data_IF_849971213292
#
_entry.id   IF_849971213292
#
_cell.length_a   1.000
_cell.length_b   1.000
_cell.length_c   1.000
_cell.angle_alpha   90.00
_cell.angle_beta   90.00
_cell.angle_gamma   90.00
#
_symmetry.space_group_name_H-M   'P 1'
#
loop_
_entity.id
_entity.type
_entity.pdbx_description
1 polymer ?
#
# COMPACT_ATOMS: atom_id res chain seq x y z
N UNK A 1 28.69 0.45 19.96
CA UNK A 1 27.63 0.07 19.29
C UNK A 1 27.88 -0.06 17.84
N UNK A 2 27.43 -1.85 17.51
CA UNK A 2 27.97 -2.23 16.19
C UNK A 2 26.98 -1.34 15.02
N UNK A 3 27.56 -1.06 13.99
CA UNK A 3 27.40 -0.46 12.76
C UNK A 3 26.57 -1.16 11.45
N UNK A 4 25.20 -1.67 11.89
CA UNK A 4 25.08 -2.51 10.75
C UNK A 4 24.98 -1.98 9.23
N UNK A 5 25.42 -3.25 8.58
CA UNK A 5 24.93 -2.77 6.85
C UNK A 5 24.63 -4.10 6.33
N UNK A 6 23.58 -3.47 5.35
CA UNK A 6 22.73 -4.81 4.70
C UNK A 6 23.58 -5.70 4.21
N UNK A 7 23.91 -7.15 4.42
CA UNK A 7 24.41 -8.14 3.87
C UNK A 7 24.28 -8.64 2.39
N UNK A 8 22.60 -7.56 2.11
CA UNK A 8 22.48 -7.64 0.46
C UNK A 8 23.11 -7.19 -0.60
N UNK A 9 23.02 -8.05 -2.14
CA UNK A 9 23.51 -7.33 -2.60
C UNK A 9 23.52 -5.71 -3.02
N UNK A 10 24.72 -4.93 -3.65
CA UNK A 10 24.71 -3.89 -3.92
C UNK A 10 23.21 -3.11 -4.91
N UNK A 11 23.01 -3.86 -6.45
CA UNK A 11 22.04 -3.20 -6.24
C UNK A 11 20.37 -3.12 -5.84
N UNK A 12 20.45 -4.21 -4.83
CA UNK A 12 19.87 -3.98 -3.82
C UNK A 12 19.36 -3.31 -2.64
N UNK A 13 20.81 -2.81 -2.84
CA UNK A 13 20.96 -1.53 -1.63
C UNK A 13 20.44 0.05 -2.13
N UNK A 14 21.24 -0.09 -3.34
CA UNK A 14 21.06 0.95 -4.43
C UNK A 14 19.44 1.41 -4.62
N UNK A 15 18.29 0.30 -4.78
CA UNK A 15 16.89 0.12 -5.04
C UNK A 15 15.96 0.73 -3.96
N UNK A 16 16.85 0.24 -2.67
CA UNK A 16 16.52 0.24 -1.26
C UNK A 16 16.86 2.53 -1.21
N UNK A 17 18.12 2.53 -1.55
CA UNK A 17 18.25 3.94 -1.26
C UNK A 17 17.45 4.78 -2.44
N UNK A 18 17.31 4.23 -3.22
CA UNK A 18 16.47 5.00 -4.03
C UNK A 18 14.88 5.35 -3.82
N UNK A 19 14.56 4.18 -3.11
CA UNK A 19 13.25 4.62 -2.51
C UNK A 19 12.84 5.66 -1.16
N UNK A 20 13.73 5.47 -0.46
CA UNK A 20 14.07 5.56 0.59
C UNK A 20 14.04 7.15 0.26
N UNK A 21 14.83 7.38 -0.95
CA UNK A 21 15.35 9.11 -1.22
C UNK A 21 14.13 9.41 -1.73
N UNK A 22 13.18 8.41 -2.51
CA UNK A 22 12.29 8.92 -3.51
C UNK A 22 10.99 9.64 -2.52
N UNK A 23 10.81 8.71 -1.48
CA UNK A 23 9.75 8.71 -0.40
C UNK A 23 10.06 10.01 0.54
N UNK A 24 11.23 10.36 0.04
CA UNK A 24 11.79 11.74 1.42
C UNK A 24 11.39 12.30 0.42
N UNK A 25 12.02 12.79 -0.86
CA UNK A 25 11.19 13.94 -2.10
C UNK A 25 9.93 14.26 -2.15
N UNK A 26 9.15 12.95 -1.91
CA UNK A 26 7.67 13.09 -1.64
C UNK A 26 7.24 13.98 -0.77
N UNK A 27 8.05 13.82 0.67
CA UNK A 27 7.58 14.09 2.02
C UNK A 27 7.31 15.51 2.23
N UNK A 28 8.89 15.84 1.57
CA UNK A 28 9.20 17.44 1.47
C UNK A 28 8.70 18.58 0.38
N UNK A 29 7.66 19.46 1.12
CA UNK A 29 6.50 20.11 0.39
C UNK A 29 7.27 20.74 -0.53
N UNK A 30 8.66 21.46 -0.55
CA UNK A 30 9.34 22.16 -1.43
C UNK A 30 10.29 21.49 -2.52
N UNK A 31 10.31 20.02 -2.27
CA UNK A 31 10.96 19.55 -3.36
C UNK A 31 9.96 18.71 -4.28
N UNK A 32 8.67 18.74 -4.23
CA UNK A 32 7.53 18.05 -4.64
C UNK A 32 7.60 18.04 -5.75
N UNK A 33 7.67 17.34 -6.88
CA UNK A 33 7.31 17.14 -8.25
C UNK A 33 6.12 17.35 -8.54
N UNK A 34 6.01 18.41 -9.71
CA UNK A 34 4.63 19.20 -9.96
C UNK A 34 3.68 17.90 -10.52
N UNK A 35 4.06 16.99 -10.85
CA UNK A 35 3.52 15.49 -11.39
C UNK A 35 2.50 15.20 -10.49
N UNK A 36 3.16 15.05 -8.64
CA UNK A 36 2.73 14.54 -7.79
C UNK A 36 1.63 15.10 -7.34
N UNK A 37 1.69 16.64 -7.38
CA UNK A 37 0.35 17.47 -6.99
C UNK A 37 -0.65 17.00 -8.04
N UNK A 38 -0.76 16.37 -9.64
CA UNK A 38 -1.51 15.89 -10.50
C UNK A 38 -1.90 14.65 -9.96
N UNK A 39 -1.23 14.14 -9.41
CA UNK A 39 -1.58 12.79 -9.04
C UNK A 39 -2.44 12.45 -7.59
N UNK A 40 -1.94 13.82 -7.39
CA UNK A 40 -2.97 13.19 -5.84
C UNK A 40 -3.94 13.41 -5.88
N UNK A 41 -4.62 14.00 -7.25
CA UNK A 41 -5.96 14.84 -7.25
C UNK A 41 -7.18 13.26 -8.17
N UNK A 42 -5.74 11.92 -8.30
CA UNK A 42 -6.33 10.81 -9.08
C UNK A 42 -6.46 9.72 -8.62
N UNK A 43 -5.55 9.09 -7.60
CA UNK A 43 -5.18 8.31 -6.57
C UNK A 43 -5.89 8.81 -5.05
N UNK A 44 -6.16 8.15 -4.79
CA UNK A 44 -7.55 8.45 -3.01
C UNK A 44 -5.71 8.71 -1.85
N UNK A 45 -5.67 10.08 -1.59
CA UNK A 45 -4.62 10.20 -0.70
C UNK A 45 -4.42 10.03 0.03
N UNK A 46 -5.80 9.22 1.09
CA UNK A 46 -5.18 8.89 1.69
C UNK A 46 -4.45 7.79 2.91
N UNK A 47 -3.69 6.65 1.55
CA UNK A 47 -2.67 5.84 1.99
C UNK A 47 -1.16 6.54 2.51
N UNK A 48 -1.45 7.99 1.59
CA UNK A 48 -0.08 8.50 1.74
C UNK A 48 0.10 10.17 2.54
N UNK A 49 -1.29 10.17 2.64
CA UNK A 49 -1.47 11.79 3.00
C UNK A 49 -2.81 11.24 4.10
N UNK A 50 -2.61 11.27 5.21
CA UNK A 50 -3.96 11.21 6.56
C UNK A 50 -4.18 12.67 6.51
N UNK A 51 -5.25 13.19 6.20
CA UNK A 51 -5.53 14.29 5.99
C UNK A 51 -5.97 15.12 7.62
N UNK A 52 -6.05 14.04 8.42
CA UNK A 52 -6.57 14.62 9.99
C UNK A 52 -5.94 15.13 11.08
N UNK A 53 -4.60 15.42 10.66
CA UNK A 53 -3.62 16.05 11.56
C UNK A 53 -2.69 16.92 10.95
N UNK A 54 -2.78 18.49 11.23
CA UNK A 54 -2.33 19.36 9.81
C UNK A 54 -0.52 18.75 9.68
N UNK A 55 -0.36 18.68 9.64
CA UNK A 55 1.06 17.81 8.75
C UNK A 55 1.30 16.57 7.80
N UNK A 56 2.15 17.32 6.75
CA UNK A 56 2.87 16.79 5.61
C UNK A 56 3.17 14.84 5.55
N UNK A 57 3.41 14.05 6.52
CA UNK A 57 3.23 13.21 7.04
C UNK A 57 3.01 12.06 8.15
N UNK A 58 2.18 11.71 7.42
CA UNK A 58 1.17 10.56 8.31
C UNK A 58 1.56 8.68 7.88
N UNK A 59 1.71 8.55 6.78
CA UNK A 59 1.56 7.62 6.42
C UNK A 59 3.01 6.83 7.51
N UNK A 60 1.85 5.68 8.56
CA UNK A 60 3.21 5.12 9.25
C UNK A 60 3.96 4.21 8.78
N UNK A 61 5.49 3.88 9.20
CA UNK A 61 6.51 2.77 8.04
C UNK A 61 6.36 2.00 8.14
N UNK A 62 5.05 1.22 9.11
CA UNK A 62 4.61 -0.10 8.49
C UNK A 62 3.64 -0.14 7.56
N UNK A 63 2.69 0.80 7.76
CA UNK A 63 2.06 0.50 6.05
C UNK A 63 2.46 0.92 4.66
N UNK A 64 3.19 2.09 5.21
CA UNK A 64 4.46 2.05 3.88
C UNK A 64 5.45 0.92 3.63
N UNK A 65 5.85 -0.21 4.77
CA UNK A 65 6.69 -1.29 4.24
C UNK A 65 5.04 -2.30 3.80
N UNK A 66 4.19 -2.53 4.24
CA UNK A 66 3.19 -3.25 3.50
C UNK A 66 2.66 -3.22 2.21
N UNK A 67 2.53 -1.66 1.85
CA UNK A 67 2.46 -0.90 0.49
C UNK A 67 3.32 -1.73 -0.63
N UNK A 68 4.75 -1.07 -0.26
CA UNK A 68 6.01 -1.89 -1.03
C UNK A 68 6.27 -2.87 -1.19
N UNK A 69 6.05 -3.77 -0.25
CA UNK A 69 6.69 -5.18 0.03
C UNK A 69 5.52 -6.26 0.29
N UNK A 70 4.92 -6.61 -0.95
CA UNK A 70 3.57 -7.83 -0.85
C UNK A 70 4.38 -8.60 0.04
N UNK A 71 3.57 -8.69 0.81
CA UNK A 71 3.24 -10.14 1.77
C UNK A 71 4.41 -9.98 3.02
N UNK A 72 4.68 -8.51 3.20
CA UNK A 72 5.39 -7.79 4.35
C UNK A 72 4.52 -8.82 5.86
N UNK A 73 3.34 -8.32 6.06
CA UNK A 73 2.53 -8.51 7.20
C UNK A 73 1.59 -10.36 7.26
N UNK A 74 2.21 -10.76 6.55
CA UNK A 74 1.70 -12.07 5.71
C UNK A 74 2.08 -13.67 6.17
N UNK A 75 1.62 -14.28 6.72
CA UNK A 75 2.47 -15.57 7.27
C UNK A 75 3.01 -16.01 8.31
N UNK A 76 4.03 -16.74 8.68
CA UNK A 76 4.78 -16.62 9.98
C UNK A 76 6.12 -15.89 9.32
N UNK A 77 6.17 -15.28 10.45
CA UNK A 77 6.58 -13.52 10.46
C UNK A 77 7.67 -14.02 11.66
N UNK A 78 9.04 -14.34 11.53
CA UNK A 78 10.37 -14.76 12.51
C UNK A 78 10.95 -13.27 12.74
N UNK A 79 10.85 -12.91 14.10
CA UNK A 79 11.65 -11.76 14.85
C UNK A 79 12.92 -12.34 15.57
N UNK A 80 14.26 -11.61 15.50
CA UNK A 80 15.21 -11.69 16.54
C UNK A 80 15.14 -10.64 17.53
N UNK A 81 15.38 -11.47 18.90
CA UNK A 81 15.72 -10.60 19.84
C UNK A 81 16.00 -9.30 19.62
N UNK A 82 15.64 -7.97 19.89
CA UNK A 82 16.11 -6.94 19.88
C UNK A 82 17.63 -6.04 20.21
N UNK A 83 18.16 -5.58 19.61
CA UNK A 83 19.84 -5.41 20.23
C UNK A 83 20.08 -4.39 20.00
N UNK A 84 21.01 -3.34 21.01
CA UNK A 84 21.09 -1.70 20.46
C UNK A 84 22.41 -2.27 18.89
N UNK A 85 21.93 -0.85 17.84
CA UNK A 85 22.59 -1.17 16.72
C UNK A 85 23.07 0.58 16.37
N UNK A 86 23.31 0.33 15.44
CA UNK A 86 23.98 1.85 14.35
C UNK A 86 23.10 1.09 13.52
N UNK A 87 22.15 2.28 12.42
CA UNK A 87 21.52 1.74 11.04
C UNK A 87 22.01 2.73 10.61
N UNK A 88 22.39 2.37 9.69
CA UNK A 88 22.42 3.55 8.14
C UNK A 88 20.83 4.27 7.66
N UNK A 89 21.21 5.81 8.45
CA UNK A 89 20.37 6.80 7.72
C UNK A 89 19.60 6.58 6.38
N UNK A 90 20.28 6.43 5.17
CA UNK A 90 20.11 6.43 4.24
C UNK A 90 18.92 5.14 3.64
N UNK A 91 19.08 4.29 4.54
CA UNK A 91 18.66 3.32 4.57
C UNK A 91 16.65 3.04 4.89
N UNK A 92 16.93 3.51 5.99
CA UNK A 92 15.61 4.25 7.16
C UNK A 92 14.62 4.62 6.57
N UNK A 93 13.17 3.94 6.59
CA UNK A 93 12.09 4.93 6.66
C UNK A 93 11.37 5.23 7.92
N UNK A 94 11.27 6.35 7.72
CA UNK A 94 10.60 6.99 9.34
C UNK A 94 9.31 7.76 8.73
N UNK A 95 9.11 8.56 9.90
CA UNK A 95 7.54 9.44 9.47
C UNK A 95 8.51 10.97 9.63
N UNK A 96 7.75 12.03 9.69
CA UNK A 96 8.13 12.92 10.38
C UNK A 96 7.14 14.40 10.24
N UNK A 97 6.50 14.63 10.84
CA UNK A 97 5.59 15.14 11.64
C UNK A 97 6.45 16.62 12.47
N UNK A 98 6.97 16.41 13.03
CA UNK A 98 7.79 16.72 13.61
C UNK A 98 9.53 16.56 13.56
N UNK A 99 10.54 18.16 14.27
CA UNK A 99 11.46 18.18 13.90
C UNK A 99 12.09 18.51 12.07
N UNK A 100 11.37 19.65 12.04
CA UNK A 100 12.18 20.09 10.54
C UNK A 100 12.89 21.53 11.17
N UNK A 101 13.53 22.14 10.49
CA UNK A 101 14.35 23.26 10.83
C UNK A 101 13.44 24.44 11.69
N UNK A 102 12.27 25.09 11.15
CA UNK A 102 11.09 25.66 11.33
C UNK A 102 10.66 25.43 12.56
N UNK A 103 10.63 23.89 13.27
CA UNK A 103 9.61 23.33 14.23
C UNK A 103 10.86 23.52 15.58
N UNK A 104 12.33 23.73 15.17
CA UNK A 104 13.03 23.98 16.42
C UNK A 104 12.32 25.07 16.96
N UNK A 105 12.70 25.14 18.46
CA UNK A 105 12.26 26.10 19.15
C UNK A 105 13.45 27.15 19.07
N UNK A 106 13.28 28.33 18.37
CA UNK A 106 14.20 29.35 17.99
C UNK A 106 15.03 29.93 18.62
N UNK A 107 15.14 29.79 20.13
CA UNK A 107 15.63 30.39 21.52
C UNK A 107 16.25 28.75 22.17
N UNK A 108 16.33 27.75 22.42
CA UNK A 108 16.39 27.09 22.92
C UNK A 108 17.77 25.70 22.83
N UNK A 109 17.35 24.89 21.89
CA UNK A 109 18.67 24.05 21.06
C UNK A 109 18.83 24.14 19.67
N UNK A 110 20.25 24.18 19.75
CA UNK A 110 20.67 24.48 18.46
C UNK A 110 20.57 22.54 17.56
N UNK A 111 20.79 22.85 16.45
CA UNK A 111 20.39 22.09 15.32
C UNK A 111 21.45 20.82 15.83
N UNK A 112 23.10 21.41 16.27
CA UNK A 112 24.08 20.49 16.61
C UNK A 112 23.55 19.78 18.05
N UNK A 113 23.05 20.74 18.99
CA UNK A 113 22.62 20.11 20.36
C UNK A 113 21.30 18.72 19.89
N UNK A 114 20.45 19.31 19.21
CA UNK A 114 19.37 18.08 18.74
C UNK A 114 20.00 16.65 17.97
N UNK A 115 21.08 17.21 17.13
CA UNK A 115 22.12 15.80 16.60
C UNK A 115 22.83 15.06 17.71
N UNK A 116 23.30 15.79 18.42
CA UNK A 116 24.07 15.01 19.95
C UNK A 116 22.89 14.12 20.55
N UNK A 117 21.49 14.84 20.88
CA UNK A 117 20.66 14.33 21.54
C UNK A 117 20.49 13.15 20.72
N UNK A 118 19.76 12.93 19.66
CA UNK A 118 19.09 11.75 18.79
C UNK A 118 20.44 10.84 18.27
N UNK A 119 21.58 11.08 18.75
CA UNK A 119 22.71 10.53 18.19
C UNK A 119 23.24 9.85 19.78
N UNK A 120 23.00 10.47 20.62
CA UNK A 120 23.29 9.95 22.04
C UNK A 120 23.41 8.10 21.87
N UNK A 121 24.03 7.87 23.07
CA UNK A 121 24.14 6.18 23.25
C UNK A 121 22.72 5.86 24.32
N UNK A 122 21.94 6.58 24.78
CA UNK A 122 20.88 6.94 24.76
C UNK A 122 19.72 6.10 24.51
N UNK A 123 19.83 6.80 23.38
CA UNK A 123 19.07 6.21 22.08
C UNK A 123 18.82 5.26 21.09
N UNK A 124 19.95 3.98 21.81
CA UNK A 124 20.28 2.77 21.93
C UNK A 124 19.79 1.78 22.46
N UNK A 125 19.11 2.50 24.03
CA UNK A 125 18.48 1.64 25.09
C UNK A 125 16.46 1.67 24.33
N UNK A 126 16.40 0.43 25.12
CA UNK A 126 14.68 0.57 25.06
C UNK A 126 13.96 1.47 26.00
N UNK A 127 13.30 2.16 25.58
CA UNK A 127 12.31 3.09 26.79
C UNK A 127 12.94 4.59 26.81
N UNK A 128 12.39 5.67 26.67
CA UNK A 128 13.07 7.19 27.00
C UNK A 128 12.79 7.56 25.35
N UNK A 129 13.91 8.17 25.01
CA UNK A 129 14.02 8.41 23.75
C UNK A 129 14.47 7.29 22.71
N UNK A 130 14.78 6.04 23.44
CA UNK A 130 15.16 5.21 22.02
C UNK A 130 14.57 5.17 21.27
N UNK A 131 15.56 4.84 19.74
CA UNK A 131 14.53 4.46 18.38
C UNK A 131 14.13 3.28 18.02
N UNK A 132 12.90 2.91 18.23
CA UNK A 132 12.91 1.11 17.63
C UNK A 132 13.07 1.15 16.31
N UNK A 133 13.86 -0.07 15.88
CA UNK A 133 14.20 0.17 14.52
C UNK A 133 13.84 -1.55 13.96
N UNK A 134 13.50 -1.97 12.66
CA UNK A 134 12.80 -3.10 12.19
C UNK A 134 14.00 -2.99 10.94
N UNK A 135 14.19 -4.16 10.80
CA UNK A 135 15.23 -4.37 9.33
C UNK A 135 14.38 -5.35 8.78
N UNK A 136 14.31 -5.44 7.52
CA UNK A 136 13.25 -6.41 6.86
C UNK A 136 15.10 -7.30 6.11
N UNK A 137 15.13 -8.46 6.72
CA UNK A 137 16.34 -8.62 7.06
C UNK A 137 17.09 -9.58 5.46
N UNK A 138 16.06 -10.15 4.59
CA UNK A 138 16.21 -10.56 2.79
C UNK A 138 16.54 -9.41 2.25
N UNK A 139 16.18 -8.22 2.11
CA UNK A 139 15.50 -7.06 1.63
C UNK A 139 16.79 -5.80 1.87
N UNK A 140 17.18 -6.14 3.23
CA UNK A 140 18.26 -4.90 3.82
C UNK A 140 17.26 -3.59 4.05
N UNK A 141 16.07 -3.40 4.16
CA UNK A 141 15.46 -2.12 3.75
C UNK A 141 15.13 -2.03 5.83
N UNK A 142 15.11 -1.15 6.02
CA UNK A 142 15.09 -0.89 7.71
C UNK A 142 13.68 0.66 7.68
N UNK A 143 13.09 0.32 9.00
CA UNK A 143 11.92 0.87 9.13
C UNK A 143 12.17 1.07 10.71
N UNK A 144 11.68 2.66 11.06
CA UNK A 144 11.11 2.64 12.68
C UNK A 144 9.62 2.33 13.09
N UNK A 145 9.89 1.31 13.79
CA UNK A 145 8.82 0.52 14.09
C UNK A 145 7.98 1.34 15.53
N UNK A 146 8.56 2.44 15.73
CA UNK A 146 8.35 2.67 16.94
C UNK A 146 8.39 4.11 16.96
N UNK A 147 9.45 4.41 18.62
CA UNK A 147 9.62 5.96 18.49
C UNK A 147 10.77 6.00 18.06
N UNK A 148 11.31 7.56 18.04
CA UNK A 148 12.12 7.98 17.17
C UNK A 148 11.70 8.08 15.42
N UNK A 149 10.65 7.75 14.97
CA UNK A 149 9.98 7.84 13.43
C UNK A 149 10.53 9.35 12.98
N UNK A 150 10.09 10.22 14.11
CA UNK A 150 10.11 11.99 13.64
C UNK A 150 11.26 12.10 13.45
N UNK A 151 12.31 11.47 13.93
CA UNK A 151 13.75 11.97 13.91
C UNK A 151 14.60 11.77 12.66
N UNK A 152 14.28 10.67 11.78
CA UNK A 152 14.89 10.28 10.69
C UNK A 152 14.79 11.21 9.36
N UNK A 153 14.11 12.40 9.16
CA UNK A 153 14.22 13.18 7.97
C UNK A 153 14.97 14.04 8.54
N UNK A 154 14.70 14.63 9.93
CA UNK A 154 16.00 15.84 10.35
C UNK A 154 17.26 15.24 10.06
N UNK A 155 17.64 13.90 11.20
CA UNK A 155 19.08 13.44 11.03
C UNK A 155 19.40 13.20 9.06
N UNK A 156 18.66 12.67 8.18
CA UNK A 156 18.93 12.68 6.89
C UNK A 156 19.55 13.98 6.42
N UNK A 157 18.68 15.43 6.64
CA UNK A 157 18.42 16.74 6.13
C UNK A 157 19.98 17.18 6.45
N UNK A 158 20.33 16.77 8.07
CA UNK A 158 21.37 17.02 8.80
C UNK A 158 22.82 16.38 8.23
N UNK A 159 22.48 15.59 7.26
CA UNK A 159 24.19 14.55 6.49
C UNK A 159 24.87 13.70 7.76
N UNK A 160 23.32 13.23 8.74
CA UNK A 160 23.62 12.31 9.45
C UNK A 160 24.10 10.82 9.10
N UNK A 161 24.65 10.10 9.39
CA UNK A 161 25.02 8.66 8.07
C UNK A 161 24.10 7.82 9.24
N UNK A 162 24.69 7.87 10.34
CA UNK A 162 24.25 6.48 11.28
C UNK A 162 23.35 6.91 12.23
N UNK A 163 22.08 5.99 12.68
CA UNK A 163 20.88 6.59 13.86
C UNK A 163 21.18 5.40 14.84
N UNK A 164 21.63 5.62 16.51
CA UNK A 164 21.36 5.26 17.48
C UNK A 164 19.87 4.49 17.37
N UNK A 165 19.79 3.05 17.88
CA UNK A 165 18.34 2.09 18.08
C UNK A 165 18.43 0.76 18.42
N UNK A 166 17.30 0.36 19.30
CA UNK A 166 17.26 -1.17 19.67
C UNK A 166 16.81 -1.60 18.17
N UNK A 167 17.33 -2.51 17.62
CA UNK A 167 17.32 -2.96 16.47
C UNK A 167 16.78 -4.64 16.83
N UNK A 168 15.68 -5.04 15.83
CA UNK A 168 15.21 -6.20 15.91
C UNK A 168 15.08 -6.86 13.78
N UNK A 169 15.27 -7.81 13.82
CA UNK A 169 15.25 -8.49 12.15
C UNK A 169 14.07 -8.93 12.06
N UNK A 170 13.32 -8.77 11.03
CA UNK A 170 12.42 -9.88 10.36
C UNK A 170 12.56 -10.84 9.07
N UNK A 171 11.95 -12.01 9.22
CA UNK A 171 11.79 -12.67 8.29
C UNK A 171 11.11 -11.40 6.78
N UNK A 172 11.30 -12.27 5.38
CA UNK A 172 10.59 -12.16 4.54
C UNK A 172 10.49 -13.31 3.40
N UNK A 173 9.54 -13.36 2.55
CA UNK A 173 9.34 -14.72 1.48
C UNK A 173 10.64 -14.50 0.84
N UNK A 174 11.23 -15.72 0.22
CA UNK A 174 12.25 -16.08 0.00
C UNK A 174 12.08 -15.49 -1.49
N UNK A 175 12.69 -14.95 -2.55
CA UNK A 175 12.72 -14.15 -3.96
C UNK A 175 11.75 -15.34 -5.00
N UNK A 176 12.43 -16.42 -4.58
CA UNK A 176 11.77 -17.82 -5.31
C UNK A 176 10.44 -18.22 -5.17
N UNK A 177 9.72 -17.71 -4.31
CA UNK A 177 8.67 -17.99 -3.49
C UNK A 177 7.72 -17.13 -4.29
N UNK A 178 8.29 -16.07 -4.72
CA UNK A 178 7.52 -14.77 -5.38
C UNK A 178 7.68 -14.88 -6.55
N UNK A 179 6.39 -14.27 -7.50
CA UNK A 179 6.31 -14.08 -8.97
C UNK A 179 5.50 -12.26 -8.97
N UNK A 180 6.17 -11.74 -10.02
CA UNK A 180 5.30 -10.44 -10.21
C UNK A 180 4.75 -10.88 -11.64
N UNK A 181 3.48 -11.03 -11.28
CA UNK A 181 2.49 -11.00 -13.06
C UNK A 181 1.65 -10.09 -13.28
N UNK A 182 1.47 -10.02 -14.93
CA UNK A 182 0.65 -8.42 -15.08
C UNK A 182 -0.62 -9.05 -15.22
N UNK A 183 -1.62 -8.42 -15.23
CA UNK A 183 -3.32 -8.89 -15.64
C UNK A 183 -3.38 -7.94 -16.03
N UNK A 184 -4.95 -7.88 -17.28
CA UNK A 184 -5.45 -6.66 -17.94
C UNK A 184 -6.42 -6.79 -17.05
N UNK A 185 -6.81 -5.24 -17.04
CA UNK A 185 -8.41 -4.95 -16.63
C UNK A 185 -8.66 -3.62 -17.64
N UNK A 186 -9.52 -4.29 -18.63
CA UNK A 186 -9.85 -3.15 -19.64
C UNK A 186 -8.17 -2.99 -20.77
N UNK A 187 -8.14 -1.75 -20.42
CA UNK A 187 -7.22 -0.64 -21.33
C UNK A 187 -6.24 -0.82 -19.75
N UNK A 188 -6.41 -0.69 -18.81
CA UNK A 188 -5.72 -0.93 -18.13
C UNK A 188 -4.14 -2.26 -17.26
N UNK A 189 -3.07 -1.61 -17.26
CA UNK A 189 -2.34 -3.09 -16.35
C UNK A 189 -2.37 -2.81 -15.48
N UNK A 190 -2.43 -3.60 -14.69
CA UNK A 190 -2.16 -3.81 -13.41
C UNK A 190 -1.05 -4.95 -12.99
N UNK A 191 -0.51 -4.52 -11.95
CA UNK A 191 0.80 -5.41 -11.60
C UNK A 191 0.24 -5.93 -10.09
N UNK A 192 0.73 -7.76 -10.32
CA UNK A 192 0.11 -8.23 -8.89
C UNK A 192 1.60 -8.90 -8.36
N UNK A 193 1.79 -9.40 -7.07
CA UNK A 193 2.81 -10.79 -6.72
C UNK A 193 2.15 -11.89 -6.57
N UNK A 194 2.53 -12.77 -6.71
CA UNK A 194 2.21 -14.07 -6.11
C UNK A 194 3.01 -14.74 -5.09
N UNK A 195 2.45 -15.40 -4.49
CA UNK A 195 3.60 -16.37 -3.16
C UNK A 195 2.82 -17.62 -3.30
N UNK A 196 3.97 -18.67 -3.48
CA UNK A 196 4.04 -20.07 -3.66
C UNK A 196 2.74 -20.43 -4.36
N UNK A 197 2.85 -19.76 -5.63
CA UNK A 197 1.54 -19.84 -6.39
C UNK A 197 0.16 -20.12 -5.91
N UNK A 198 0.15 -20.00 -4.59
CA UNK A 198 -1.43 -19.87 -3.81
C UNK A 198 -1.92 -18.46 -3.06
N UNK A 199 -1.00 -17.49 -3.11
CA UNK A 199 -1.45 -16.18 -2.38
C UNK A 199 -1.43 -15.18 -3.36
N UNK A 200 -2.31 -14.11 -3.64
CA UNK A 200 -1.94 -13.20 -4.94
C UNK A 200 -2.75 -11.62 -4.02
N UNK A 201 -1.42 -10.59 -4.27
CA UNK A 201 -1.97 -9.10 -4.05
C UNK A 201 -1.69 -8.34 -5.00
N UNK A 202 -2.27 -7.09 -4.61
CA UNK A 202 -2.28 -6.18 -5.75
C UNK A 202 -0.48 -4.91 -5.37
N UNK A 203 -0.06 -5.16 -6.19
CA UNK A 203 1.19 -3.66 -6.18
C UNK A 203 0.63 -2.70 -6.87
N UNK A 204 0.16 -1.39 -5.69
CA UNK A 204 -0.61 -0.72 -6.41
C UNK A 204 0.37 0.67 -6.52
N UNK A 205 1.74 0.43 -6.04
CA UNK A 205 3.13 1.69 -6.36
C UNK A 205 3.99 0.81 -7.28
N UNK A 206 3.68 0.33 -9.05
CA UNK A 206 5.02 -0.51 -9.27
C UNK A 206 6.06 0.12 -9.98
N UNK A 207 6.21 1.39 -9.34
CA UNK A 207 7.27 2.43 -9.87
C UNK A 207 8.23 2.31 -8.36
N UNK A 208 7.87 2.00 -7.08
CA UNK A 208 8.37 1.56 -6.20
C UNK A 208 8.76 0.32 -5.71
N UNK A 209 7.86 -0.58 -5.91
CA UNK A 209 7.86 -1.90 -5.70
C UNK A 209 8.74 -2.66 -6.63
N UNK A 210 8.39 -2.23 -7.78
CA UNK A 210 9.12 -3.66 -8.81
C UNK A 210 10.97 -3.31 -8.95
N UNK A 211 11.83 -1.82 -8.91
CA UNK A 211 12.63 -1.86 -8.77
C UNK A 211 13.35 -2.96 -7.54
N UNK A 212 12.74 -3.21 -6.46
CA UNK A 212 13.04 -3.29 -5.05
C UNK A 212 13.40 -4.89 -5.45
N UNK A 213 11.67 -5.49 -6.03
CA UNK A 213 11.49 -6.79 -6.16
C UNK A 213 12.27 -7.74 -6.81
N UNK A 214 12.75 -6.70 -8.08
CA UNK A 214 13.50 -7.34 -9.49
C UNK A 214 15.07 -7.51 -8.46
N UNK A 215 15.41 -6.14 -8.22
CA UNK A 215 16.91 -6.68 -7.47
C UNK A 215 16.49 -7.73 -6.81
N UNK A 216 15.75 -7.84 -5.93
CA UNK A 216 15.62 -9.16 -4.46
C UNK A 216 15.49 -10.22 -5.58
N UNK A 217 15.68 -10.27 -6.69
CA UNK A 217 15.45 -11.40 -7.60
C UNK A 217 14.34 -12.41 -8.54
N UNK A 218 13.25 -11.61 -7.77
CA UNK A 218 11.64 -11.80 -7.73
C UNK A 218 11.20 -11.67 -9.43
N UNK A 219 11.37 -12.94 -9.99
CA UNK A 219 10.94 -13.33 -11.55
C UNK A 219 9.94 -12.97 -12.15
N UNK A 220 9.53 -12.17 -13.17
CA UNK A 220 8.61 -11.73 -14.09
C UNK A 220 7.60 -13.09 -14.82
N UNK A 221 6.50 -13.23 -14.53
CA UNK A 221 6.06 -14.46 -15.15
C UNK A 221 4.56 -14.11 -16.21
N UNK A 222 4.17 -14.38 -16.76
CA UNK A 222 2.62 -14.29 -18.02
C UNK A 222 1.91 -15.38 -16.08
N UNK A 223 0.77 -14.94 -16.31
CA UNK A 223 -0.59 -15.10 -15.79
C UNK A 223 -0.40 -16.89 -16.06
N UNK A 224 -0.35 -17.83 -15.05
CA UNK A 224 -0.37 -19.35 -15.26
C UNK A 224 -1.82 -19.72 -15.66
N UNK A 225 -1.87 -20.85 -16.12
CA UNK A 225 -3.13 -21.89 -16.81
C UNK A 225 -3.80 -22.30 -15.41
N UNK A 226 -2.61 -22.82 -14.27
CA UNK A 226 -3.00 -22.98 -12.85
C UNK A 226 -3.87 -21.88 -12.22
N UNK A 227 -3.63 -20.94 -12.76
CA UNK A 227 -4.29 -19.75 -11.71
C UNK A 227 -6.17 -19.96 -12.05
N UNK A 228 -7.00 -19.77 -11.24
CA UNK A 228 -7.86 -18.49 -11.71
C UNK A 228 -8.13 -17.84 -13.28
N UNK A 229 -9.25 -17.70 -13.66
CA UNK A 229 -9.10 -16.26 -14.16
C UNK A 229 -9.06 -14.92 -13.85
N UNK A 230 -7.64 -14.56 -14.63
CA UNK A 230 -7.88 -12.95 -14.29
C UNK A 230 -9.16 -11.92 -14.12
N UNK A 231 -10.05 -12.44 -14.47
CA UNK A 231 -11.28 -11.65 -13.91
C UNK A 231 -11.99 -11.82 -12.96
N UNK A 232 -11.95 -13.05 -12.37
CA UNK A 232 -12.29 -13.62 -11.07
C UNK A 232 -11.43 -12.95 -10.12
N UNK A 233 -10.50 -12.87 -10.12
CA UNK A 233 -9.23 -12.37 -9.61
C UNK A 233 -9.43 -10.92 -9.15
N UNK A 234 -9.60 -10.02 -10.43
CA UNK A 234 -9.52 -8.75 -10.96
C UNK A 234 -10.75 -8.58 -9.35
N UNK A 235 -12.23 -8.82 -9.94
CA UNK A 235 -13.53 -8.70 -9.07
C UNK A 235 -13.54 -8.50 -7.66
N UNK A 236 -12.59 -9.81 -7.46
CA UNK A 236 -12.64 -10.35 -5.96
C UNK A 236 -11.49 -9.41 -5.26
N UNK A 237 -10.42 -8.16 -5.84
CA UNK A 237 -9.74 -6.98 -5.48
C UNK A 237 -11.15 -5.81 -5.03
N UNK A 238 -11.53 -6.13 -6.43
CA UNK A 238 -12.27 -4.92 -5.92
C UNK A 238 -14.05 -4.81 -5.01
N UNK A 239 -14.39 -6.26 -5.29
CA UNK A 239 -15.37 -6.63 -3.75
C UNK A 239 -14.81 -5.88 -2.37
N UNK A 240 -13.20 -6.56 -2.49
CA UNK A 240 -12.55 -6.39 -0.96
C UNK A 240 -12.57 -5.21 -0.85
N UNK A 241 -11.62 -4.11 -2.00
CA UNK A 241 -11.80 -2.90 -1.41
C UNK A 241 -13.17 -2.11 -1.17
N UNK A 242 -14.15 -2.25 -1.74
CA UNK A 242 -15.52 -1.88 -1.66
C UNK A 242 -15.94 -2.27 -0.24
N UNK A 243 -15.84 -3.11 0.19
CA UNK A 243 -15.54 -3.57 1.67
C UNK A 243 -14.83 -2.75 2.39
N UNK A 244 -13.48 -2.70 2.23
CA UNK A 244 -12.92 -1.64 3.27
C UNK A 244 -13.19 -0.13 2.99
N UNK A 245 -13.72 0.35 2.13
CA UNK A 245 -14.21 1.92 1.90
C UNK A 245 -15.23 1.91 2.81
N UNK A 246 -16.51 1.02 2.87
CA UNK A 246 -17.32 1.12 3.01
C UNK A 246 -17.12 0.94 5.04
N UNK A 247 -16.43 0.41 5.14
CA UNK A 247 -15.50 -0.05 6.99
C UNK A 247 -14.78 1.05 7.05
N UNK A 248 -14.41 2.17 6.00
CA UNK A 248 -13.69 3.55 6.62
C UNK A 248 -12.32 3.44 6.92
N UNK A 249 -11.83 1.80 6.30
CA UNK A 249 -10.85 1.34 7.03
C UNK A 249 -9.26 1.31 5.64
N UNK A 250 -8.25 1.99 5.84
CA UNK A 250 -7.25 2.24 5.23
C UNK A 250 -6.60 1.00 5.52
N UNK A 251 -6.43 0.00 5.06
CA UNK A 251 -5.55 -1.28 5.16
C UNK A 251 -5.31 -1.44 3.82
N UNK A 252 -3.81 -2.19 3.94
CA UNK A 252 -3.60 -3.25 2.30
C UNK A 252 -4.42 -3.78 2.14
N UNK A 253 -4.91 -3.96 0.95
CA UNK A 253 -5.42 -5.47 0.66
C UNK A 253 -4.79 -6.56 0.52
N UNK A 254 -6.10 -7.72 1.46
CA UNK A 254 -5.13 -8.74 1.76
C UNK A 254 -5.04 -9.97 0.96
N UNK A 255 -4.46 -10.44 0.77
CA UNK A 255 -3.94 -11.51 0.04
C UNK A 255 -5.05 -12.62 -0.32
N UNK A 256 -5.54 -12.93 -1.19
CA UNK A 256 -6.23 -13.62 -2.23
C UNK A 256 -6.01 -14.88 -1.97
N UNK A 257 -6.67 -16.14 -2.04
CA UNK A 257 -5.86 -17.47 -2.28
C UNK A 257 -6.60 -17.88 -3.57
N UNK A 258 -5.65 -18.34 -4.32
CA UNK A 258 -5.90 -18.43 -5.83
C UNK A 258 -6.69 -19.91 -5.93
N UNK A 259 -6.01 -20.88 -4.98
CA UNK A 259 -6.86 -22.36 -4.93
C UNK A 259 -8.14 -21.92 -4.89
N UNK A 260 -8.65 -21.13 -3.50
CA UNK A 260 -9.77 -21.04 -3.71
C UNK A 260 -10.91 -20.74 -4.49
N UNK A 261 -9.94 -19.54 -5.20
CA UNK A 261 -10.94 -19.01 -6.13
C UNK A 261 -11.23 -19.81 -7.40
N UNK A 262 -10.31 -20.96 -7.65
CA UNK A 262 -10.24 -21.44 -8.68
C UNK A 262 -10.97 -22.34 -8.66
N UNK A 263 -11.69 -23.23 -7.21
CA UNK A 263 -12.78 -24.06 -6.82
C UNK A 263 -14.05 -23.03 -6.84
N UNK A 264 -14.02 -21.97 -6.70
CA UNK A 264 -15.32 -21.10 -6.72
C UNK A 264 -15.70 -21.30 -8.03
N UNK A 265 -14.91 -21.02 -8.70
CA UNK A 265 -15.26 -21.07 -10.28
C UNK A 265 -15.41 -21.99 -10.67
N UNK A 266 -15.11 -23.37 -10.93
CA UNK A 266 -15.22 -24.95 -10.71
C UNK A 266 -16.76 -24.97 -10.24
N UNK A 267 -16.78 -24.61 -9.62
CA UNK A 267 -18.36 -24.82 -8.59
C UNK A 267 -19.23 -24.00 -9.15
N UNK A 268 -18.86 -23.04 -9.78
CA UNK A 268 -20.38 -21.69 -10.69
C UNK A 268 -20.27 -22.41 -11.96
N UNK A 269 -19.89 -22.99 -12.76
CA UNK A 269 -19.32 -23.79 -13.91
C UNK A 269 -20.43 -24.67 -13.93
N UNK A 270 -21.09 -25.58 -13.88
CA UNK A 270 -22.08 -26.45 -13.96
C UNK A 270 -23.17 -25.59 -13.29
N UNK A 271 -23.61 -24.74 -12.80
CA UNK A 271 -24.48 -23.50 -11.94
C UNK A 271 -25.19 -23.13 -13.08
N UNK A 272 -23.83 -22.36 -14.03
CA UNK A 272 -24.11 -21.57 -15.26
C UNK A 272 -24.78 -22.43 -16.44
N UNK A 273 -24.26 -23.35 -16.84
CA UNK A 273 -24.37 -24.79 -17.56
C UNK A 273 -25.62 -25.29 -17.93
N UNK A 274 -26.59 -25.38 -15.99
CA UNK A 274 -27.80 -25.87 -16.05
C UNK A 274 -28.35 -24.78 -16.51
N UNK A 275 -28.33 -23.48 -16.13
CA UNK A 275 -29.09 -22.42 -16.20
C UNK A 275 -29.08 -22.05 -17.62
N UNK A 276 -28.13 -22.33 -18.42
CA UNK A 276 -28.55 -21.94 -19.78
C UNK A 276 -29.43 -23.49 -20.65
N UNK A 277 -29.15 -24.44 -20.07
CA UNK A 277 -29.51 -25.44 -20.65
C UNK A 277 -31.50 -25.39 -20.56
N UNK A 278 -31.53 -24.97 -18.82
CA UNK A 278 -33.06 -24.61 -18.84
C UNK A 278 -33.43 -23.52 -19.91
N UNK A 279 -33.24 -22.49 -20.02
CA UNK A 279 -33.24 -21.64 -20.79
C UNK A 279 -32.88 -21.97 -22.72
N UNK A 280 -32.70 -22.73 -22.72
CA UNK A 280 -32.66 -23.62 -24.08
C UNK A 280 -33.65 -24.94 -24.48
N UNK A 281 -34.11 -25.02 -23.17
CA UNK A 281 -35.38 -26.15 -23.39
C UNK A 281 -36.77 -25.58 -24.27
N UNK A 282 -37.43 -26.41 -25.30
CA UNK A 282 -38.30 -25.57 -26.06
C UNK A 282 -39.78 -25.48 -25.61
N UNK A 283 -39.94 -25.82 -24.23
CA UNK A 283 -40.99 -25.79 -23.19
C UNK A 283 -41.12 -24.89 -22.19
N UNK A 284 -39.69 -24.48 -21.76
CA UNK A 284 -39.76 -23.29 -20.74
C UNK A 284 -38.86 -22.53 -21.21
N UNK A 285 -39.11 -21.60 -22.47
CA UNK A 285 -38.70 -20.47 -23.11
C UNK A 285 -39.48 -19.51 -22.33
N UNK A 286 -38.78 -19.49 -21.55
CA UNK A 286 -38.83 -17.87 -20.44
C UNK A 286 -38.93 -16.54 -21.41
N UNK A 287 -39.60 -15.60 -21.29
CA UNK A 287 -39.54 -14.46 -21.88
C UNK A 287 -38.27 -14.07 -22.01
N UNK A 288 -37.16 -13.35 -23.54
CA UNK A 288 -36.25 -13.29 -22.66
C UNK A 288 -36.04 -11.45 -22.19
N UNK A 289 -37.27 -10.87 -22.24
CA UNK A 289 -37.48 -9.79 -21.00
C UNK A 289 -37.28 -10.27 -19.58
N UNK A 290 -38.10 -11.32 -19.17
CA UNK A 290 -38.17 -11.95 -17.91
C UNK A 290 -36.95 -12.38 -17.40
N UNK A 291 -36.52 -12.87 -18.33
CA UNK A 291 -35.10 -13.84 -18.07
C UNK A 291 -33.90 -12.36 -18.05
N UNK A 292 -34.06 -11.54 -18.67
CA UNK A 292 -33.26 -9.67 -18.20
C UNK A 292 -33.78 -9.70 -17.01
N UNK A 293 -34.68 -9.49 -16.48
CA UNK A 293 -34.70 -9.25 -15.41
C UNK A 293 -34.45 -10.15 -14.18
N UNK A 294 -34.35 -11.48 -14.65
CA UNK A 294 -34.13 -12.79 -13.22
C UNK A 294 -32.44 -12.46 -13.55
N UNK A 295 -32.18 -12.28 -14.59
CA UNK A 295 -30.58 -12.49 -15.06
C UNK A 295 -29.85 -10.84 -14.20
N UNK A 296 -30.80 -9.52 -14.33
CA UNK A 296 -30.17 -8.42 -13.39
C UNK A 296 -30.79 -8.37 -11.54
N UNK A 297 -31.98 -9.35 -11.25
CA UNK A 297 -31.61 -10.05 -10.39
C UNK A 297 -30.17 -10.47 -9.77
N UNK A 298 -30.24 -12.00 -9.83
CA UNK A 298 -29.24 -12.30 -9.91
C UNK A 298 -28.11 -12.65 -10.55
N UNK A 299 -27.99 -11.51 -11.50
CA UNK A 299 -26.45 -10.78 -11.73
C UNK A 299 -26.59 -9.63 -10.94
N UNK A 300 -27.61 -9.05 -10.27
CA UNK A 300 -27.59 -8.04 -8.96
C UNK A 300 -26.86 -8.74 -7.44
N UNK A 301 -25.87 -10.02 -7.62
CA UNK A 301 -25.74 -10.78 -6.65
C UNK A 301 -24.33 -11.01 -7.06
N UNK A 302 -23.77 -10.77 -8.31
CA UNK A 302 -22.43 -11.97 -9.00
C UNK A 302 -22.33 -10.35 -9.68
N UNK A 303 -22.97 -9.75 -10.01
CA UNK A 303 -22.53 -7.76 -11.10
C UNK A 303 -22.69 -6.56 -10.35
N UNK A 304 -23.09 -6.83 -8.96
CA UNK A 304 -22.70 -5.57 -8.22
C UNK A 304 -21.11 -4.91 -8.17
N UNK A 305 -20.30 -5.30 -8.21
CA UNK A 305 -18.93 -4.83 -8.65
C UNK A 305 -18.46 -4.55 -10.17
N UNK A 306 -19.70 -4.15 -11.05
CA UNK A 306 -19.20 -3.90 -12.50
C UNK A 306 -19.77 -3.29 -12.67
N UNK A 307 -19.90 -1.69 -13.33
CA UNK A 307 -20.24 -0.74 -13.92
C UNK A 307 -20.94 0.48 -13.27
N UNK A 308 -20.48 1.20 -13.26
CA UNK A 308 -20.77 2.55 -12.88
C UNK A 308 -20.51 3.03 -14.58
N UNK A 309 -21.62 3.32 -15.10
CA UNK A 309 -21.43 4.37 -15.99
C UNK A 309 -21.32 5.92 -15.44
N UNK A 310 -19.83 6.63 -15.98
CA UNK A 310 -19.55 8.18 -15.51
C UNK A 310 -20.86 8.89 -16.47
N UNK A 311 -22.01 9.35 -16.70
CA UNK A 311 -22.50 10.16 -17.25
C UNK A 311 -22.71 11.46 -15.99
N UNK A 312 -22.07 12.09 -15.72
CA UNK A 312 -22.27 13.47 -15.99
C UNK A 312 -22.36 14.34 -17.13
N UNK A 313 -23.74 14.62 -17.06
CA UNK A 313 -24.15 15.27 -18.02
C UNK A 313 -24.36 16.51 -17.42
N UNK A 314 -23.67 17.86 -17.13
CA UNK A 314 -23.68 18.92 -16.75
C UNK A 314 -24.88 19.81 -17.12
N UNK A 315 -26.22 20.36 -16.42
CA UNK A 315 -26.91 20.73 -16.35
C UNK A 315 -27.12 22.09 -14.84
N UNK A 316 -26.52 22.82 -16.03
CA UNK A 316 -26.70 24.22 -15.66
C UNK A 316 -28.40 24.66 -15.84
N UNK A 317 -28.92 24.37 -14.24
CA UNK A 317 -30.32 24.75 -13.61
C UNK A 317 -29.73 26.28 -12.58
N UNK A 318 -29.27 27.03 -13.14
CA UNK A 318 -30.14 28.35 -12.70
C UNK A 318 -31.76 28.95 -12.32
N UNK A 319 -31.99 28.68 -10.84
CA UNK A 319 -33.31 29.14 -10.22
C UNK A 319 -33.16 29.65 -9.09
N UNK A 320 -32.96 30.69 -9.00
CA UNK A 320 -32.70 31.82 -7.87
C UNK A 320 -34.32 32.52 -8.19
N UNK A 321 -35.63 32.21 -7.62
CA UNK A 321 -36.72 33.13 -6.62
C UNK A 321 -37.40 32.42 -5.71
N UNK A 322 -37.19 32.91 -4.46
CA UNK A 322 -37.73 34.31 -3.94
C UNK A 322 -39.52 33.70 -3.33
N UNK A 323 -39.48 34.21 -2.31
CA UNK A 323 -41.46 34.24 -1.70
C UNK A 323 -41.50 33.13 -0.72
N UNK A 324 -41.53 33.11 0.83
CA UNK A 324 -42.08 34.15 1.65
C UNK A 324 -42.05 33.55 2.83
N UNK A 325 -41.42 34.71 4.23
CA UNK A 325 -42.73 34.79 5.14
C UNK A 325 -41.87 36.11 5.99
N UNK A 326 -42.50 37.31 6.17
CA UNK A 326 -42.65 38.49 6.72
C UNK A 326 -43.27 37.88 7.83
N UNK A 327 -42.83 38.10 9.15
CA UNK A 327 -43.40 39.73 10.36
C UNK A 327 -43.75 38.82 11.99
N UNK A 328 -43.00 39.68 12.37
CA UNK A 328 -43.71 39.82 13.96
C UNK A 328 -42.59 40.19 15.38
N UNK A 329 -42.61 41.78 14.85
CA UNK A 329 -41.90 42.55 15.77
C UNK A 329 -40.62 42.51 16.21
#
# INVERSE_FOLDING_TARGET
>A
MERVTPATPQPLQDAVEDFVAARRALSDRESRPAWFHAWKSTVDPEVFVDGSIGGDYACPPSVTMATVLPFFDFGDIEETPARPAMVPVKHLVGSSWRWHEGSLPNDRISVQATIDLFTSERCAKAGGLGAQVAMVAPIGMFYVAGEGKNRVAFLARQGVEFMPCTLHERSYPAADRLRIVTVREGPMRCWLCVLDDEFVVTIPYPEFTLPILRAYGVQETGWLDSYPMQATVMSSFRLQQAESDRALRSSPTKPLCLSHLKQREAKAQPAAEHMTSLVSHPGLALDRKYLRRLLAAAGGVVLAGAVYPSGQVILSGCCRQSQRHLAGQ
#
